data_IF_424768865089
#
_entry.id   IF_424768865089
#
_cell.length_a   1.000
_cell.length_b   1.000
_cell.length_c   1.000
_cell.angle_alpha   90.00
_cell.angle_beta   90.00
_cell.angle_gamma   90.00
#
_symmetry.space_group_name_H-M   'P 1'
#
loop_
_entity.id
_entity.type
_entity.pdbx_description
1 polymer ?
#
# COMPACT_ATOMS: atom_id res chain seq x y z
N UNK A 1 13.08 -9.75 -8.50
CA UNK A 1 13.76 -10.40 -9.12
C UNK A 1 14.65 -10.84 -8.07
N UNK A 2 14.41 -10.50 -6.60
CA UNK A 2 15.87 -10.23 -5.65
C UNK A 2 16.88 -9.13 -5.63
N UNK A 3 16.49 -7.97 -6.31
CA UNK A 3 17.49 -7.04 -6.75
C UNK A 3 16.78 -6.39 -5.62
N UNK A 4 17.74 -5.25 -4.87
CA UNK A 4 17.13 -4.18 -3.42
C UNK A 4 17.02 -2.97 -4.39
N UNK A 5 15.84 -2.48 -4.41
CA UNK A 5 15.90 -1.48 -5.24
C UNK A 5 16.05 0.04 -4.41
N UNK A 6 17.15 0.72 -5.09
CA UNK A 6 17.81 1.58 -4.21
C UNK A 6 16.91 3.14 -4.77
N UNK A 7 15.91 3.55 -4.33
CA UNK A 7 15.06 4.72 -5.18
C UNK A 7 13.83 5.43 -3.90
N UNK A 8 13.40 6.11 -4.39
CA UNK A 8 11.91 6.85 -3.48
C UNK A 8 10.46 5.90 -4.05
N UNK A 9 10.38 4.83 -3.61
CA UNK A 9 8.91 4.68 -3.21
C UNK A 9 8.00 5.79 -2.40
N UNK A 10 6.94 6.53 -3.04
CA UNK A 10 6.13 7.13 -2.33
C UNK A 10 5.98 6.98 -0.73
N UNK A 11 5.86 7.82 -0.15
CA UNK A 11 5.01 7.80 1.18
C UNK A 11 4.48 8.71 1.31
N UNK A 12 3.81 8.46 1.74
CA UNK A 12 2.19 9.79 2.54
C UNK A 12 1.92 9.80 4.10
N UNK A 13 2.61 10.53 4.94
CA UNK A 13 2.54 10.46 6.06
C UNK A 13 0.86 11.99 6.08
N UNK A 14 -0.17 11.58 7.02
CA UNK A 14 -1.47 12.40 7.02
C UNK A 14 -1.76 12.39 8.37
N UNK A 15 -1.69 13.12 9.29
CA UNK A 15 -1.40 12.94 10.60
C UNK A 15 -0.81 11.69 11.00
N UNK A 16 -1.55 10.68 11.81
CA UNK A 16 -1.37 9.24 12.42
C UNK A 16 -1.17 8.40 11.24
N UNK A 17 -1.81 8.37 9.86
CA UNK A 17 -1.39 7.46 9.13
C UNK A 17 -0.52 7.65 8.06
N UNK A 18 0.05 6.32 7.64
CA UNK A 18 1.25 6.23 6.97
C UNK A 18 0.56 5.26 5.86
N UNK A 19 1.05 5.83 4.59
CA UNK A 19 0.28 5.26 3.19
C UNK A 19 1.51 5.24 2.48
N UNK A 20 1.39 3.75 1.68
CA UNK A 20 2.39 4.02 0.89
C UNK A 20 1.79 3.40 -0.66
N UNK A 21 2.59 3.16 -1.91
CA UNK A 21 2.24 3.33 -3.03
C UNK A 21 1.22 1.98 -3.41
N UNK A 22 0.40 2.10 -3.86
CA UNK A 22 -0.70 1.05 -3.87
C UNK A 22 0.41 0.05 -4.87
N UNK A 23 0.72 0.35 -6.03
CA UNK A 23 1.67 -0.43 -6.89
C UNK A 23 2.55 -1.49 -6.07
N UNK A 24 3.59 -0.57 -5.37
CA UNK A 24 4.64 -1.39 -4.41
C UNK A 24 3.77 -2.47 -3.14
N UNK A 25 2.50 -1.87 -2.81
CA UNK A 25 1.61 -3.04 -1.92
C UNK A 25 1.66 -4.00 -2.69
N UNK A 26 1.38 -3.91 -4.05
CA UNK A 26 0.88 -4.93 -5.09
C UNK A 26 1.69 -5.77 -4.69
N UNK A 27 2.52 -5.37 -5.69
CA UNK A 27 4.17 -5.78 -6.11
C UNK A 27 4.33 -7.05 -5.02
N UNK A 28 4.35 -6.47 -3.73
CA UNK A 28 4.87 -7.12 -1.95
C UNK A 28 4.14 -8.96 -2.21
N UNK A 29 2.50 -8.46 -2.61
CA UNK A 29 1.65 -9.63 -2.74
C UNK A 29 1.75 -10.59 -3.53
N UNK A 30 2.53 -10.37 -4.70
CA UNK A 30 2.26 -10.88 -5.96
C UNK A 30 1.31 -10.70 -6.80
N UNK A 31 0.59 -9.22 -6.75
CA UNK A 31 -1.01 -9.15 -7.43
C UNK A 31 -1.03 -7.76 -7.88
N UNK A 32 -2.28 -7.86 -8.79
CA UNK A 32 -2.85 -7.28 -9.16
C UNK A 32 -3.54 -5.59 -8.51
N UNK A 33 -3.64 -4.23 -9.30
CA UNK A 33 -4.26 -2.87 -8.78
C UNK A 33 -5.34 -3.03 -9.89
N UNK A 34 -6.50 -2.88 -8.94
CA UNK A 34 -7.80 -2.00 -10.11
C UNK A 34 -8.27 -0.49 -9.66
N UNK A 35 -8.25 0.02 -10.66
CA UNK A 35 -9.18 1.16 -9.92
C UNK A 35 -10.70 0.83 -9.97
N UNK A 36 -11.96 0.99 -9.11
CA UNK A 36 -12.97 1.20 -9.18
C UNK A 36 -13.27 2.43 -9.04
N UNK A 37 -13.62 3.01 -9.96
CA UNK A 37 -13.88 4.85 -10.03
C UNK A 37 -15.00 5.08 -9.55
N UNK A 38 -16.50 4.10 -9.86
CA UNK A 38 -17.84 4.49 -9.41
C UNK A 38 -17.80 4.02 -7.66
N UNK A 39 -17.21 3.17 -7.26
CA UNK A 39 -17.07 3.02 -5.56
C UNK A 39 -16.03 3.84 -4.67
N UNK A 40 -15.23 4.42 -5.75
CA UNK A 40 -13.85 4.93 -5.47
C UNK A 40 -13.03 4.62 -4.42
N UNK A 41 -12.67 3.42 -4.84
CA UNK A 41 -11.23 2.59 -4.22
C UNK A 41 -10.65 1.28 -4.89
N UNK A 42 -9.45 1.41 -4.35
CA UNK A 42 -8.11 0.63 -5.08
C UNK A 42 -8.73 -0.81 -4.51
N UNK A 43 -8.73 -1.23 -5.89
CA UNK A 43 -8.60 -2.98 -5.45
C UNK A 43 -7.42 -3.66 -5.55
N UNK A 44 -7.14 -4.63 -4.39
CA UNK A 44 -5.67 -5.16 -4.76
C UNK A 44 -6.36 -6.93 -4.50
N UNK A 45 -5.79 -7.75 -6.03
CA UNK A 45 -5.76 -9.21 -6.12
C UNK A 45 -4.88 -9.68 -5.87
N UNK A 46 -4.39 -10.38 -4.49
CA UNK A 46 -3.43 -11.17 -4.71
C UNK A 46 -3.26 -12.19 -5.92
N UNK A 47 -2.11 -12.80 -6.04
CA UNK A 47 -1.38 -13.91 -6.33
C UNK A 47 -2.45 -14.98 -6.25
N UNK A 48 -2.68 -15.59 -5.23
CA UNK A 48 -3.80 -16.16 -4.47
C UNK A 48 -5.07 -15.89 -4.50
N UNK A 49 -5.38 -15.24 -5.74
CA UNK A 49 -6.57 -14.66 -5.94
C UNK A 49 -7.95 -14.29 -5.13
N UNK A 50 -7.42 -13.54 -4.00
CA UNK A 50 -8.25 -13.44 -3.11
C UNK A 50 -8.42 -11.76 -3.40
N UNK A 51 -9.61 -10.83 -3.46
CA UNK A 51 -9.62 -9.38 -3.78
C UNK A 51 -10.08 -8.61 -2.49
N UNK A 52 -9.23 -7.50 -2.02
CA UNK A 52 -9.65 -6.84 -1.23
C UNK A 52 -9.91 -5.00 -1.45
N UNK A 53 -11.09 -4.46 -1.41
CA UNK A 53 -10.73 -3.08 -1.97
C UNK A 53 -10.66 -2.08 -0.69
N UNK A 54 -9.71 -0.70 -1.07
CA UNK A 54 -9.58 0.12 0.27
C UNK A 54 -10.35 1.31 -0.06
N UNK A 55 -11.43 1.70 0.35
CA UNK A 55 -11.78 2.80 -0.09
C UNK A 55 -10.97 4.54 0.42
N UNK A 56 -11.53 5.11 -0.43
CA UNK A 56 -11.00 6.49 -0.36
C UNK A 56 -12.07 7.33 1.07
N UNK A 57 -13.17 6.88 1.14
CA UNK A 57 -14.22 7.43 2.03
C UNK A 57 -14.12 7.39 3.52
N UNK A 58 -13.25 6.05 3.86
CA UNK A 58 -12.72 5.42 5.11
C UNK A 58 -11.22 5.62 5.23
N UNK A 59 -11.05 6.92 4.62
CA UNK A 59 -9.35 6.78 4.55
C UNK A 59 -8.76 5.69 4.83
N UNK A 60 -8.67 4.58 4.25
CA UNK A 60 -7.93 3.48 3.34
C UNK A 60 -7.29 3.60 2.59
N UNK A 61 -7.14 4.42 1.50
CA UNK A 61 -6.73 4.77 0.24
C UNK A 61 -6.78 6.78 0.44
N UNK A 62 -5.93 7.26 -0.33
CA UNK A 62 -5.76 8.13 -0.80
C UNK A 62 -5.53 8.41 -2.33
N UNK A 63 -5.53 9.44 -2.75
CA UNK A 63 -5.16 9.59 -4.44
C UNK A 63 -4.01 11.01 -4.19
N UNK A 64 -3.02 11.12 -4.28
CA UNK A 64 -2.27 12.14 -4.28
C UNK A 64 -1.41 12.58 -5.65
N UNK A 65 -1.48 13.74 -6.61
CA UNK A 65 -0.49 13.65 -7.74
C UNK A 65 -0.82 12.70 -8.41
N UNK A 66 -1.73 12.33 -8.72
CA UNK A 66 -2.31 11.37 -9.86
C UNK A 66 -1.83 10.11 -9.47
N UNK A 67 -1.23 9.59 -8.40
CA UNK A 67 -1.22 8.23 -7.29
C UNK A 67 -1.44 8.17 -6.58
N UNK A 68 -2.27 6.63 -6.51
CA UNK A 68 -2.79 5.83 -5.33
C UNK A 68 -2.07 5.02 -4.35
N UNK A 69 -2.33 5.79 -3.48
CA UNK A 69 -1.87 4.96 -1.36
C UNK A 69 -2.39 4.74 -1.05
N UNK A 70 -2.41 3.35 -0.32
CA UNK A 70 -3.04 2.66 1.09
C UNK A 70 -2.44 2.57 2.14
N UNK A 71 -3.21 2.99 2.90
CA UNK A 71 -3.54 3.66 4.33
C UNK A 71 -2.38 1.75 4.79
N UNK A 72 -1.09 1.78 5.38
CA UNK A 72 -0.44 0.73 5.85
C UNK A 72 -0.96 -0.46 6.74
N UNK A 73 -1.92 0.23 7.93
CA UNK A 73 -2.59 -1.17 8.80
C UNK A 73 -3.82 -1.35 8.22
N UNK A 74 -4.30 -0.72 7.38
CA UNK A 74 -5.85 -1.24 6.80
C UNK A 74 -5.18 -2.14 5.64
N UNK A 75 -3.90 -2.26 5.14
CA UNK A 75 -3.14 -2.98 4.18
C UNK A 75 -3.12 -4.24 5.39
N UNK A 76 -2.61 -4.12 6.03
CA UNK A 76 -2.01 -5.14 7.27
C UNK A 76 -3.24 -6.20 7.48
N UNK A 77 -4.12 -5.16 7.88
CA UNK A 77 -5.45 -6.50 8.36
C UNK A 77 -5.87 -7.10 7.45
N UNK A 78 -5.66 -7.09 6.02
CA UNK A 78 -6.13 -7.42 4.98
C UNK A 78 -5.36 -8.46 4.20
N UNK A 79 -3.96 -8.25 4.28
CA UNK A 79 -2.30 -9.13 4.28
C UNK A 79 -1.89 -9.16 5.49
N UNK A 80 -2.50 -9.99 6.47
CA UNK A 80 -1.44 -9.94 7.63
C UNK A 80 0.39 -10.42 7.81
N UNK A 81 0.48 -11.19 6.59
CA UNK A 81 2.06 -11.68 6.60
C UNK A 81 2.71 -10.08 6.45
N UNK A 82 2.15 -8.91 6.07
CA UNK A 82 2.83 -7.92 5.66
C UNK A 82 3.32 -6.89 7.32
N UNK A 83 4.58 -6.90 7.04
CA UNK A 83 5.19 -6.63 8.12
C UNK A 83 5.74 -5.44 8.04
N UNK A 84 5.66 -4.22 8.42
CA UNK A 84 5.95 -2.64 8.63
C UNK A 84 6.62 -1.90 9.24
N UNK A 85 7.28 -0.96 8.97
CA UNK A 85 8.25 -0.08 10.17
C UNK A 85 8.52 1.34 9.67
N UNK A 86 8.49 2.06 10.45
CA UNK A 86 9.06 3.56 9.78
C UNK A 86 9.94 4.29 11.19
N UNK A 87 11.36 4.56 10.61
CA UNK A 87 12.34 5.05 11.33
C UNK A 87 11.81 6.65 10.63
N UNK A 88 11.67 7.29 11.73
CA UNK A 88 11.38 8.68 11.80
C UNK A 88 13.22 9.74 11.28
N UNK A 89 14.19 9.02 12.19
CA UNK A 89 15.29 9.67 12.52
C UNK A 89 16.40 9.65 10.80
N UNK A 90 15.95 8.38 10.04
CA UNK A 90 16.38 7.80 8.97
C UNK A 90 15.53 8.39 7.78
N UNK A 91 14.07 8.67 8.06
CA UNK A 91 13.07 8.81 6.75
C UNK A 91 13.24 7.43 6.09
N UNK A 92 13.10 6.69 6.94
CA UNK A 92 13.09 5.20 6.00
C UNK A 92 11.71 4.26 6.59
N UNK A 93 10.95 4.04 5.52
CA UNK A 93 10.22 2.72 5.61
C UNK A 93 10.84 1.55 5.21
N UNK A 94 10.31 0.72 5.76
CA UNK A 94 10.33 -0.59 5.65
C UNK A 94 9.19 -1.33 5.49
N UNK A 95 9.27 -2.20 4.19
CA UNK A 95 8.24 -3.36 4.13
C UNK A 95 8.34 -4.29 3.89
N UNK A 96 8.15 -5.45 4.57
CA UNK A 96 8.70 -6.72 4.16
C UNK A 96 7.10 -7.87 4.06
N UNK A 97 7.14 -8.59 3.78
CA UNK A 97 6.57 -10.34 3.72
C UNK A 97 7.05 -10.97 4.83
N UNK A 98 6.56 -11.59 5.61
CA UNK A 98 6.78 -12.82 6.71
C UNK A 98 5.57 -14.00 6.63
#
# INVERSE_FOLDING_TARGET
>A
NGIPFAGNVGLVKQGDKTYASSLVLAALVEGEITWDAKNKKVIVKSGTGSSTGFTLSSKEALTQSGETYIELNAFKKKFPALVWSYNATQKQLKLSIK
#
